data_IF_621354236965
#
_entry.id   IF_621354236965
#
_cell.length_a   1.000
_cell.length_b   1.000
_cell.length_c   1.000
_cell.angle_alpha   90.00
_cell.angle_beta   90.00
_cell.angle_gamma   90.00
#
_symmetry.space_group_name_H-M   'P 1'
#
loop_
_entity.id
_entity.type
_entity.pdbx_description
1 polymer ?
#
# COMPACT_ATOMS: atom_id res chain seq x y z
N UNK A 1 10.43 -4.17 16.42
CA UNK A 1 10.21 -5.22 17.65
C UNK A 1 9.37 -5.07 18.81
N UNK A 2 9.14 -6.00 19.63
CA UNK A 2 8.37 -5.18 21.20
C UNK A 2 6.48 -4.46 20.58
N UNK A 3 6.47 -4.30 19.41
CA UNK A 3 5.14 -3.48 19.15
C UNK A 3 3.69 -4.40 19.79
N UNK A 4 3.03 -3.96 20.36
CA UNK A 4 2.28 -4.50 21.06
C UNK A 4 0.22 -4.39 20.70
N UNK A 5 0.16 -3.18 19.80
CA UNK A 5 -0.55 -2.87 19.24
C UNK A 5 -0.86 -3.66 17.97
N UNK A 6 -2.24 -3.41 16.95
CA UNK A 6 -2.57 -4.06 16.02
C UNK A 6 -1.11 -4.46 14.91
N UNK A 7 -1.45 -5.83 14.77
CA UNK A 7 0.41 -5.80 14.01
C UNK A 7 -0.52 -6.29 12.54
N UNK A 8 -1.52 -6.02 11.67
CA UNK A 8 -1.76 -6.84 10.64
C UNK A 8 -1.02 -8.07 10.12
N UNK A 9 -0.67 -8.85 11.28
CA UNK A 9 -0.05 -10.12 10.24
C UNK A 9 1.39 -10.12 10.12
N UNK A 10 1.94 -8.87 10.69
CA UNK A 10 3.63 -8.81 10.44
C UNK A 10 4.04 -9.34 12.08
N UNK A 11 5.65 -9.91 11.80
CA UNK A 11 6.11 -10.31 12.66
C UNK A 11 6.80 -9.33 13.49
N UNK A 12 6.62 -9.57 14.89
CA UNK A 12 6.92 -8.82 15.93
C UNK A 12 8.32 -8.71 16.76
N UNK A 13 8.36 -10.15 16.84
CA UNK A 13 9.56 -10.69 17.31
C UNK A 13 10.65 -11.23 16.32
N UNK A 14 10.45 -11.57 15.85
CA UNK A 14 12.01 -12.60 15.09
C UNK A 14 12.42 -11.47 13.45
N UNK A 15 11.76 -10.51 13.86
CA UNK A 15 11.84 -9.50 12.51
C UNK A 15 12.13 -9.82 11.09
N UNK A 16 10.86 -11.01 10.76
CA UNK A 16 10.23 -12.07 9.76
C UNK A 16 10.07 -11.06 8.63
N UNK A 17 9.46 -10.42 8.79
CA UNK A 17 8.68 -9.50 8.05
C UNK A 17 9.00 -7.77 7.98
N UNK A 18 10.42 -7.88 8.40
CA UNK A 18 10.90 -6.24 8.24
C UNK A 18 10.63 -5.82 9.93
N UNK A 19 12.00 -5.03 9.65
CA UNK A 19 12.34 -4.16 11.23
C UNK A 19 11.27 -3.26 11.70
N UNK A 20 10.72 -2.68 10.54
CA UNK A 20 9.57 -1.01 10.82
C UNK A 20 8.60 -1.20 9.99
N UNK A 21 7.66 -0.90 10.45
CA UNK A 21 6.04 -0.36 9.71
C UNK A 21 5.53 1.12 9.70
N UNK A 22 4.67 1.47 8.91
CA UNK A 22 3.96 2.48 9.63
C UNK A 22 2.53 2.28 10.19
N UNK A 23 2.03 2.50 11.66
CA UNK A 23 0.83 2.03 11.94
C UNK A 23 0.29 3.74 12.07
N UNK A 24 -1.20 3.73 12.29
CA UNK A 24 -1.78 5.38 12.99
C UNK A 24 -3.28 4.42 13.91
N UNK A 25 -3.47 5.17 14.40
CA UNK A 25 -4.91 5.19 15.30
C UNK A 25 -5.72 6.42 14.50
N UNK A 26 -6.82 5.63 14.08
CA UNK A 26 -7.57 6.98 13.42
C UNK A 26 -8.87 6.85 13.79
N UNK A 27 -9.31 7.86 14.80
CA UNK A 27 -10.54 7.48 15.09
C UNK A 27 -11.13 6.17 16.03
N UNK A 28 -10.45 5.49 16.19
CA UNK A 28 -10.02 4.34 17.55
C UNK A 28 -9.87 3.26 16.69
N UNK A 29 -9.82 3.13 15.12
CA UNK A 29 -9.35 2.39 14.70
C UNK A 29 -8.21 2.03 14.40
N UNK A 30 -7.54 0.93 14.69
CA UNK A 30 -5.91 0.42 14.47
C UNK A 30 -5.69 0.24 12.96
N UNK A 31 -4.95 0.95 12.18
CA UNK A 31 -4.11 0.81 11.07
C UNK A 31 -2.57 0.46 10.52
N UNK A 32 -2.75 -0.46 10.41
CA UNK A 32 -0.85 -0.98 10.08
C UNK A 32 -1.25 -1.07 8.57
N UNK A 33 0.11 -0.78 7.99
CA UNK A 33 0.10 -0.90 6.78
C UNK A 33 1.32 -1.70 6.18
N UNK A 34 1.06 -2.66 5.14
CA UNK A 34 1.84 -3.46 5.20
C UNK A 34 3.26 -2.34 3.72
N UNK A 35 3.76 -2.03 4.05
CA UNK A 35 4.68 -1.38 3.47
C UNK A 35 6.19 -2.32 2.14
N UNK A 36 5.82 -1.81 0.82
CA UNK A 36 6.13 -3.04 0.73
C UNK A 36 8.13 -2.95 0.34
N UNK A 37 8.18 -1.51 0.63
CA UNK A 37 9.61 -1.03 0.37
C UNK A 37 10.34 -1.84 1.66
N UNK A 38 9.36 -1.68 3.32
CA UNK A 38 9.97 -2.08 4.36
C UNK A 38 9.66 -3.78 4.79
N UNK A 39 9.02 -4.27 3.90
CA UNK A 39 9.55 -5.80 3.77
C UNK A 39 10.60 -6.82 3.02
N UNK A 40 10.19 -7.51 3.64
CA UNK A 40 12.14 -7.97 3.28
C UNK A 40 12.07 -8.26 1.66
N UNK A 41 13.29 -8.22 0.97
CA UNK A 41 13.55 -8.51 -0.32
C UNK A 41 14.44 -9.65 -0.26
N UNK A 42 13.74 -10.43 -1.30
CA UNK A 42 14.06 -11.97 -1.87
C UNK A 42 14.90 -11.85 -3.11
N UNK A 43 16.36 -11.75 -3.64
CA UNK A 43 16.98 -11.39 -4.72
C UNK A 43 16.26 -12.56 -5.80
N UNK A 44 16.61 -13.77 -5.22
CA UNK A 44 15.76 -14.88 -5.69
C UNK A 44 14.74 -15.53 -5.99
N UNK A 45 13.24 -14.87 -5.69
CA UNK A 45 11.95 -14.46 -5.67
C UNK A 45 11.60 -13.72 -6.55
N UNK A 46 11.42 -14.48 -7.63
CA UNK A 46 10.76 -13.36 -9.10
C UNK A 46 9.61 -13.05 -9.16
N UNK A 47 8.80 -13.69 -7.76
CA UNK A 47 7.23 -13.21 -7.61
C UNK A 47 7.11 -11.76 -6.11
N UNK A 48 8.36 -12.42 -5.51
CA UNK A 48 8.48 -11.48 -4.38
C UNK A 48 7.08 -12.17 -3.50
N UNK A 49 7.22 -13.43 -3.08
CA UNK A 49 6.02 -13.89 -2.31
C UNK A 49 6.26 -13.22 -1.17
N UNK A 50 7.45 -12.95 -0.41
CA UNK A 50 7.00 -12.37 1.09
C UNK A 50 6.35 -11.24 1.18
N UNK A 51 6.70 -10.48 0.48
CA UNK A 51 5.75 -8.83 -0.11
C UNK A 51 4.42 -9.12 -0.78
N UNK A 52 3.83 -10.05 -1.26
CA UNK A 52 2.81 -10.11 -2.24
C UNK A 52 1.70 -10.99 -0.79
N UNK A 53 2.04 -12.18 -0.21
CA UNK A 53 1.80 -12.64 0.89
C UNK A 53 0.38 -11.75 1.89
N UNK A 54 1.35 -10.71 1.93
CA UNK A 54 1.17 -9.28 3.20
C UNK A 54 0.01 -8.49 2.18
N UNK A 55 0.76 -7.45 0.75
CA UNK A 55 0.04 -6.92 0.04
C UNK A 55 -1.27 -7.23 -0.53
N UNK A 56 -0.92 -8.44 -0.99
CA UNK A 56 -1.91 -9.19 -2.19
C UNK A 56 -3.34 -10.12 -1.11
N UNK A 57 -3.00 -10.10 0.12
CA UNK A 57 -3.99 -10.13 0.88
C UNK A 57 -4.75 -9.27 1.65
N UNK A 58 -4.37 -7.96 1.35
CA UNK A 58 -5.16 -6.50 1.69
C UNK A 58 -6.30 -6.67 0.89
N UNK A 59 -7.31 -5.51 1.45
CA UNK A 59 -8.80 -5.62 0.54
C UNK A 59 -8.01 -4.18 -0.14
N UNK A 60 -7.45 -3.27 -0.05
CA UNK A 60 -7.33 -1.84 -0.45
C UNK A 60 -5.48 -1.51 -0.17
N UNK A 61 -5.25 -1.35 -1.00
CA UNK A 61 -3.94 -0.92 -1.63
C UNK A 61 -3.58 0.51 -1.91
N UNK A 62 -2.72 1.55 -0.98
CA UNK A 62 -2.53 2.87 -1.43
C UNK A 62 -1.04 2.31 -2.43
N UNK A 63 -1.35 3.34 -3.90
CA UNK A 63 0.01 2.98 -5.15
C UNK A 63 0.69 4.40 -4.53
N UNK A 64 1.77 4.61 -4.57
CA UNK A 64 2.60 5.61 -4.35
C UNK A 64 3.71 5.89 -5.85
N UNK A 65 3.16 6.74 -6.57
CA UNK A 65 3.47 7.09 -8.23
C UNK A 65 4.50 8.04 -7.97
N UNK A 66 6.03 8.09 -7.80
CA UNK A 66 6.99 9.14 -8.56
C UNK A 66 7.16 8.70 -9.88
N UNK A 67 6.08 9.66 -10.70
CA UNK A 67 6.28 9.31 -12.17
C UNK A 67 5.28 9.85 -12.84
N UNK A 68 5.78 11.00 -13.89
CA UNK A 68 5.38 11.89 -14.59
C UNK A 68 3.94 11.11 -15.55
N UNK A 69 4.95 10.29 -16.15
CA UNK A 69 4.06 9.32 -17.72
C UNK A 69 3.55 7.47 -17.18
N UNK A 70 3.57 7.33 -16.23
CA UNK A 70 3.58 5.82 -15.97
C UNK A 70 1.83 5.91 -15.27
N UNK A 71 1.26 4.75 -16.35
CA UNK A 71 0.06 3.74 -16.15
C UNK A 71 0.18 3.07 -15.14
N UNK A 72 -0.35 3.04 -14.08
CA UNK A 72 -1.10 1.97 -13.23
C UNK A 72 -2.01 0.85 -13.49
N UNK A 73 -2.08 -0.03 -13.70
CA UNK A 73 -3.43 -0.91 -13.96
C UNK A 73 -3.50 -2.09 -12.97
N UNK A 74 -4.98 -2.11 -11.90
CA UNK A 74 -4.65 -3.19 -11.06
C UNK A 74 -4.76 -4.78 -11.57
N UNK A 75 -4.65 -4.44 -12.96
CA UNK A 75 -4.50 -6.00 -13.69
C UNK A 75 -2.41 -6.51 -12.90
N UNK A 76 -2.00 -5.69 -12.72
CA UNK A 76 -0.99 -6.25 -12.77
C UNK A 76 -0.51 -7.10 -11.54
N UNK A 77 -1.41 -6.70 -10.36
CA UNK A 77 -1.08 -7.46 -9.27
C UNK A 77 -2.27 -8.67 -9.08
N UNK A 78 -1.72 -9.81 -9.21
CA UNK A 78 -2.97 -10.78 -9.09
C UNK A 78 -3.74 -11.01 -7.90
N UNK A 79 -4.36 -11.22 -6.95
CA UNK A 79 -4.90 -10.80 -5.87
C UNK A 79 -6.53 -11.25 -6.13
N UNK A 80 -6.74 -11.90 -5.11
CA UNK A 80 -8.52 -12.03 -5.25
C UNK A 80 -9.25 -11.28 -3.93
N UNK A 81 -8.18 -10.61 -3.08
CA UNK A 81 -8.49 -10.06 -2.18
C UNK A 81 -8.06 -8.25 -2.37
N UNK A 82 -7.54 -7.75 -3.03
CA UNK A 82 -7.32 -6.77 -3.70
C UNK A 82 -8.82 -6.31 -4.57
N UNK A 83 -8.95 -5.33 -4.01
CA UNK A 83 -10.27 -4.59 -4.39
C UNK A 83 -10.56 -2.90 -5.08
N UNK A 84 -9.52 -2.20 -4.22
CA UNK A 84 -9.75 -0.93 -4.64
C UNK A 84 -8.20 -0.50 -4.01
N UNK A 85 -7.76 0.50 -5.31
CA UNK A 85 -6.64 0.80 -5.36
C UNK A 85 -6.61 2.84 -5.28
N UNK A 86 -5.85 2.84 -4.15
CA UNK A 86 -5.77 4.67 -4.26
C UNK A 86 -4.35 4.72 -5.00
N UNK A 87 -4.22 5.12 -5.85
CA UNK A 87 -2.95 6.30 -6.68
C UNK A 87 -2.87 7.44 -5.83
N UNK A 88 -1.55 7.50 -5.60
CA UNK A 88 -0.95 8.95 -4.92
C UNK A 88 -0.18 9.21 -5.58
N UNK A 89 -0.21 10.20 -6.88
CA UNK A 89 0.53 10.73 -8.02
C UNK A 89 1.90 11.65 -7.42
N UNK A 90 3.11 11.97 -7.75
CA UNK A 90 3.88 13.15 -7.56
C UNK A 90 4.71 12.83 -8.78
N UNK A 91 5.27 14.59 -9.28
CA UNK A 91 6.17 14.82 -10.23
C UNK A 91 7.87 14.24 -9.66
N UNK A 92 8.19 13.41 -10.40
CA UNK A 92 10.05 13.11 -9.86
C UNK A 92 10.94 14.66 -10.39
N UNK A 93 10.08 15.88 -11.23
CA UNK A 93 10.73 16.51 -11.41
C UNK A 93 11.12 17.69 -10.33
N UNK A 94 9.77 17.76 -9.11
CA UNK A 94 10.12 18.29 -8.03
C UNK A 94 11.08 18.38 -7.17
N UNK A 95 12.26 18.99 -6.96
CA UNK A 95 13.31 18.80 -6.65
C UNK A 95 13.31 19.19 -4.70
N UNK A 96 12.33 19.45 -4.20
CA UNK A 96 12.16 19.34 -2.89
C UNK A 96 10.91 19.10 -2.55
N UNK A 97 10.61 18.59 -1.73
CA UNK A 97 9.19 18.28 -0.98
C UNK A 97 8.18 18.69 -1.98
N UNK A 98 7.26 17.59 -2.29
CA UNK A 98 6.43 17.56 -3.10
C UNK A 98 5.32 18.83 -2.49
N UNK A 99 4.92 19.38 -2.97
CA UNK A 99 3.82 20.13 -2.63
C UNK A 99 2.32 20.02 -3.39
N UNK A 100 1.99 19.28 -4.06
CA UNK A 100 1.16 18.62 -4.66
C UNK A 100 1.08 17.28 -4.40
N UNK A 101 0.04 16.64 -4.55
CA UNK A 101 -0.13 15.18 -5.06
C UNK A 101 -1.36 14.76 -5.83
N UNK A 102 -1.50 14.20 -6.92
CA UNK A 102 -2.62 14.12 -7.39
C UNK A 102 -3.33 12.48 -6.62
N UNK A 103 -4.37 12.38 -6.99
CA UNK A 103 -5.09 11.08 -5.71
C UNK A 103 -6.27 10.55 -7.02
N UNK A 104 -6.02 9.59 -7.65
CA UNK A 104 -7.37 8.91 -8.31
C UNK A 104 -7.48 7.31 -7.31
N UNK A 105 -8.57 7.00 -7.80
CA UNK A 105 -9.02 5.74 -7.19
C UNK A 105 -9.35 4.94 -8.68
N UNK A 106 -9.13 3.56 -8.22
CA UNK A 106 -9.47 2.32 -9.12
C UNK A 106 -9.70 1.45 -8.36
N UNK A 107 -11.72 0.95 -8.80
CA UNK A 107 -11.63 -0.56 -7.63
C UNK A 107 -12.67 -1.32 -8.97
N UNK A 108 -12.43 -2.48 -8.26
CA UNK A 108 -13.46 -3.48 -9.12
C UNK A 108 -15.05 -3.03 -9.24
N UNK A 109 -15.63 -3.59 -9.97
CA UNK A 109 -17.22 -3.08 -10.46
C UNK A 109 -17.66 -3.86 -9.68
N UNK A 110 -17.42 -4.68 -8.78
CA UNK A 110 -18.90 -5.31 -7.68
C UNK A 110 -18.33 -4.23 -6.39
N UNK A 111 -17.17 -3.28 -6.30
CA UNK A 111 -17.23 -2.30 -5.20
C UNK A 111 -18.41 -0.98 -4.90
N UNK A 112 -18.87 -0.96 -4.56
CA UNK A 112 -19.93 0.67 -4.49
C UNK A 112 -19.29 1.48 -4.23
N UNK A 113 -19.85 2.48 -4.65
CA UNK A 113 -19.35 4.27 -4.38
C UNK A 113 -19.24 4.36 -2.92
N UNK A 114 -17.67 4.76 -2.59
CA UNK A 114 -17.75 4.89 -1.14
C UNK A 114 -17.46 6.50 -1.22
N UNK A 115 -17.20 7.42 -0.01
CA UNK A 115 -17.10 8.59 0.70
C UNK A 115 -15.62 8.75 1.32
N UNK A 116 -15.24 9.57 1.18
CA UNK A 116 -15.45 10.83 0.22
C UNK A 116 -15.05 11.05 -1.02
N UNK A 117 -16.29 11.52 -1.53
CA UNK A 117 -15.78 11.75 -3.27
C UNK A 117 -14.50 12.32 -3.76
N UNK A 118 -13.93 12.32 -4.37
CA UNK A 118 -12.68 13.39 -5.03
C UNK A 118 -13.77 14.31 -6.13
N UNK A 119 -13.15 15.68 -5.49
CA UNK A 119 -13.78 17.10 -6.64
C UNK A 119 -12.81 16.62 -7.42
N UNK A 120 -13.87 17.14 -8.63
CA UNK A 120 -13.19 17.42 -10.40
C UNK A 120 -13.41 18.58 -9.94
#
# INVERSE_FOLDING_TARGET
>A
KGFDKYKGGLDTVHDLTGLFSVYTNWRGIEIMFHVSTQLPYESHDPQKLQRKRHIGNDIVCVVFLEADCTTFSPSCIKSHFLHTFILVRTSPRIKRKPTRYEVSVVTRDEVGAYKPYLWE
#
